data_IF_875220693700
#
_entry.id   IF_875220693700
#
_cell.length_a   1.000
_cell.length_b   1.000
_cell.length_c   1.000
_cell.angle_alpha   90.00
_cell.angle_beta   90.00
_cell.angle_gamma   90.00
#
_symmetry.space_group_name_H-M   'P 1'
#
loop_
_entity.id
_entity.type
_entity.pdbx_description
1 polymer ?
#
# COMPACT_ATOMS: atom_id res chain seq x y z
N UNK A 1 3.26 -7.92 -45.00
CA UNK A 1 2.37 -8.15 -43.67
C UNK A 1 2.27 -8.96 -42.84
N UNK A 2 4.15 -10.13 -42.43
CA UNK A 2 4.50 -10.66 -41.87
C UNK A 2 4.92 -10.07 -40.48
N UNK A 3 4.70 -8.94 -40.24
CA UNK A 3 5.91 -8.31 -39.19
C UNK A 3 5.21 -7.60 -37.91
N UNK A 4 3.84 -7.52 -38.10
CA UNK A 4 3.04 -6.76 -37.21
C UNK A 4 2.43 -7.80 -36.45
N UNK A 5 2.58 -8.58 -37.17
CA UNK A 5 1.89 -9.91 -35.65
C UNK A 5 2.66 -10.74 -34.47
N UNK A 6 4.19 -10.23 -34.91
CA UNK A 6 4.95 -10.31 -33.75
C UNK A 6 5.09 -9.87 -32.98
N UNK A 7 4.67 -8.34 -33.41
CA UNK A 7 4.86 -6.85 -32.02
C UNK A 7 3.18 -7.52 -31.14
N UNK A 8 2.15 -7.68 -31.49
CA UNK A 8 0.96 -7.72 -30.76
C UNK A 8 1.02 -9.34 -30.42
N UNK A 9 1.59 -9.95 -30.55
CA UNK A 9 2.06 -11.15 -29.19
C UNK A 9 3.24 -10.72 -28.14
N UNK A 10 3.95 -10.02 -28.00
CA UNK A 10 5.23 -9.46 -27.39
C UNK A 10 4.18 -8.37 -26.83
N UNK A 11 3.01 -8.10 -26.57
CA UNK A 11 2.46 -7.01 -25.52
C UNK A 11 1.52 -7.69 -25.33
N UNK A 12 0.55 -8.66 -25.31
CA UNK A 12 -0.14 -9.17 -24.58
C UNK A 12 0.60 -10.38 -23.55
N UNK A 13 1.95 -10.27 -23.49
CA UNK A 13 2.51 -11.47 -22.62
C UNK A 13 3.09 -10.57 -21.41
N UNK A 14 2.65 -8.97 -20.99
CA UNK A 14 2.81 -8.80 -19.46
C UNK A 14 1.67 -9.39 -18.77
N UNK A 15 1.47 -10.83 -18.99
CA UNK A 15 0.64 -11.46 -17.62
C UNK A 15 1.54 -11.58 -16.73
N UNK A 16 1.20 -10.48 -15.70
CA UNK A 16 1.88 -10.63 -14.43
C UNK A 16 1.78 -12.07 -14.31
N UNK A 17 2.76 -13.14 -14.21
CA UNK A 17 3.37 -14.32 -13.33
C UNK A 17 3.29 -13.99 -12.27
N UNK A 18 1.88 -14.07 -11.23
CA UNK A 18 2.03 -14.68 -10.05
C UNK A 18 2.64 -15.65 -9.78
N UNK A 19 4.09 -15.77 -9.13
CA UNK A 19 4.61 -16.43 -8.49
C UNK A 19 3.99 -17.93 -7.84
N UNK A 20 4.65 -18.89 -8.73
CA UNK A 20 3.13 -20.73 -8.06
C UNK A 20 2.77 -20.52 -7.26
N UNK A 21 3.90 -19.49 -5.90
CA UNK A 21 3.46 -19.62 -4.51
C UNK A 21 2.99 -18.34 -4.17
N UNK A 22 1.63 -18.12 -4.11
CA UNK A 22 1.43 -16.81 -4.07
C UNK A 22 0.61 -17.22 -2.83
N UNK A 23 0.71 -16.96 -1.69
CA UNK A 23 -0.27 -16.62 -0.47
C UNK A 23 -1.23 -15.63 -0.86
N UNK A 24 -2.70 -15.51 -0.11
CA UNK A 24 -3.29 -14.20 0.32
C UNK A 24 -3.80 -14.26 1.68
N UNK A 25 -3.37 -12.88 1.82
CA UNK A 25 -3.79 -12.17 3.78
C UNK A 25 -5.40 -11.51 3.22
N UNK A 26 -6.36 -11.69 3.81
CA UNK A 26 -7.73 -11.18 3.66
C UNK A 26 -7.68 -10.26 4.78
N UNK A 27 -8.24 -9.48 4.37
CA UNK A 27 -8.07 -8.22 5.62
C UNK A 27 -10.41 -7.71 5.88
N UNK A 28 -10.88 -9.02 6.56
CA UNK A 28 -12.03 -8.86 6.98
C UNK A 28 -12.94 -7.88 6.00
N UNK A 29 -13.09 -8.54 4.82
CA UNK A 29 -13.59 -7.46 3.74
C UNK A 29 -13.52 -5.95 3.36
N UNK A 30 -12.22 -5.43 3.35
CA UNK A 30 -11.72 -4.47 3.50
C UNK A 30 -10.70 -4.30 2.18
N UNK A 31 -9.71 -5.76 2.34
CA UNK A 31 -8.71 -5.98 1.10
C UNK A 31 -8.12 -7.13 1.22
N UNK A 32 -8.11 -7.80 -0.43
CA UNK A 32 -6.80 -8.62 -0.16
C UNK A 32 -5.65 -8.23 -0.44
N UNK A 33 -4.20 -9.27 0.06
CA UNK A 33 -3.00 -8.81 -0.54
C UNK A 33 -2.82 -10.13 -1.04
N UNK A 34 -1.97 -10.15 -2.17
CA UNK A 34 -1.37 -11.75 -2.70
C UNK A 34 -0.39 -11.47 -2.54
N UNK A 35 0.97 -12.05 -1.80
CA UNK A 35 2.36 -12.39 -2.14
C UNK A 35 2.79 -13.56 -1.80
N UNK A 36 4.35 -13.60 -2.41
CA UNK A 36 5.18 -14.54 -2.56
C UNK A 36 5.64 -14.88 -1.31
N UNK A 37 5.20 -16.22 -0.84
CA UNK A 37 5.04 -16.92 0.53
C UNK A 37 6.69 -17.58 0.31
N UNK A 38 7.23 -17.52 -0.79
CA UNK A 38 9.12 -18.11 -0.99
C UNK A 38 9.41 -17.36 -0.56
N UNK A 39 9.18 -15.98 -0.87
CA UNK A 39 9.85 -14.94 -0.58
C UNK A 39 9.97 -14.07 0.51
N UNK A 40 8.85 -14.22 1.40
CA UNK A 40 8.17 -13.34 2.40
C UNK A 40 8.05 -14.42 3.62
N UNK A 41 7.78 -14.29 5.10
CA UNK A 41 7.07 -14.32 6.33
C UNK A 41 6.22 -13.31 6.46
N UNK A 42 5.34 -14.39 6.97
CA UNK A 42 3.74 -13.28 7.21
C UNK A 42 4.02 -13.60 9.07
N UNK A 43 4.37 -12.33 9.29
CA UNK A 43 3.57 -12.60 10.91
C UNK A 43 2.04 -11.86 11.14
N UNK A 44 1.16 -12.63 10.93
CA UNK A 44 -0.10 -12.24 11.16
C UNK A 44 -0.56 -11.68 12.34
N UNK A 45 -0.03 -11.08 13.46
CA UNK A 45 -0.14 -10.53 14.44
C UNK A 45 -0.89 -9.03 14.90
N UNK A 46 -2.00 -9.08 14.66
CA UNK A 46 -3.26 -8.08 14.25
C UNK A 46 -3.69 -7.70 15.66
N UNK A 47 -2.93 -6.14 15.82
CA UNK A 47 -4.04 -5.97 17.63
C UNK A 47 -4.70 -4.75 17.02
N UNK A 48 -5.46 -4.39 17.57
CA UNK A 48 -6.26 -2.69 17.33
C UNK A 48 -5.61 -1.90 18.46
N UNK A 49 -5.37 -0.57 18.52
CA UNK A 49 -5.11 0.22 19.24
C UNK A 49 -6.09 1.73 19.26
N UNK A 50 -6.77 1.78 20.21
CA UNK A 50 -7.52 3.38 20.05
C UNK A 50 -6.72 4.01 20.69
N UNK A 51 -6.33 5.93 19.64
CA UNK A 51 -6.10 6.66 20.37
C UNK A 51 -6.72 7.55 20.46
N UNK A 52 -6.71 9.07 20.95
CA UNK A 52 -7.45 10.02 21.00
C UNK A 52 -8.05 10.60 19.27
N UNK A 53 -6.95 10.05 18.62
CA UNK A 53 -7.41 10.77 17.60
C UNK A 53 -7.48 9.47 16.32
N UNK A 54 -8.41 8.60 16.75
CA UNK A 54 -8.77 7.76 16.00
C UNK A 54 -8.56 5.77 16.20
N UNK A 55 -9.30 5.29 15.68
CA UNK A 55 -8.96 3.71 15.64
C UNK A 55 -8.23 3.15 15.12
N UNK A 56 -6.54 3.26 15.01
CA UNK A 56 -5.55 2.13 14.71
C UNK A 56 -5.53 0.27 14.67
N UNK A 57 -5.37 0.12 13.43
CA UNK A 57 -5.66 -1.59 13.83
C UNK A 57 -4.26 -1.58 12.88
N UNK A 58 -3.26 -2.64 13.02
CA UNK A 58 -2.37 -3.44 12.74
C UNK A 58 -3.11 -4.49 12.29
N UNK A 59 -2.35 -4.56 10.58
CA UNK A 59 -2.80 -6.14 9.82
C UNK A 59 -1.73 -6.90 10.12
N UNK A 60 -0.41 -6.92 9.77
CA UNK A 60 0.34 -7.55 9.24
C UNK A 60 2.00 -6.92 9.19
N UNK A 61 2.64 -7.75 9.65
CA UNK A 61 4.24 -7.32 9.02
C UNK A 61 4.71 -9.03 8.22
N UNK A 62 4.90 -8.15 7.19
CA UNK A 62 5.66 -9.15 6.02
C UNK A 62 6.91 -9.18 6.21
N UNK A 63 8.43 -9.84 6.18
CA UNK A 63 9.36 -9.46 6.31
C UNK A 63 10.76 -10.66 5.61
N UNK A 64 11.53 -10.32 5.34
CA UNK A 64 12.29 -11.69 4.83
C UNK A 64 14.10 -11.06 5.41
N UNK A 65 15.39 -11.28 4.84
CA UNK A 65 16.45 -10.97 5.91
C UNK A 65 16.85 -9.49 5.33
N UNK A 66 16.17 -9.10 4.40
CA UNK A 66 16.43 -7.44 3.78
C UNK A 66 15.57 -6.34 3.90
N UNK A 67 14.43 -7.01 4.52
CA UNK A 67 13.00 -5.53 4.16
C UNK A 67 11.75 -6.03 4.82
N UNK A 68 11.27 -5.28 5.69
CA UNK A 68 10.22 -5.51 6.07
C UNK A 68 8.58 -4.34 5.47
N UNK A 69 7.66 -5.18 5.28
CA UNK A 69 6.68 -4.31 4.90
C UNK A 69 5.60 -4.52 5.95
N UNK A 70 5.04 -3.43 6.56
CA UNK A 70 3.85 -3.50 7.39
C UNK A 70 3.08 -3.19 7.05
N UNK A 71 1.88 -3.38 7.19
CA UNK A 71 0.28 -2.70 6.67
C UNK A 71 -0.64 -2.26 8.18
N UNK A 72 -1.03 -1.12 7.93
CA UNK A 72 -2.03 -0.23 9.41
C UNK A 72 -2.92 -0.11 8.54
N UNK A 73 -3.94 0.15 9.05
CA UNK A 73 -4.99 1.13 9.31
C UNK A 73 -5.49 2.37 10.20
N UNK A 74 -6.15 3.33 9.62
CA UNK A 74 -6.42 4.03 10.59
C UNK A 74 -7.72 4.70 9.95
N UNK A 75 -8.45 4.74 10.74
CA UNK A 75 -9.43 5.11 10.94
C UNK A 75 -9.94 6.47 10.88
N UNK A 76 -10.24 7.52 9.66
CA UNK A 76 -10.42 8.64 10.10
C UNK A 76 -12.02 8.94 10.53
N UNK A 77 -12.31 9.98 11.49
CA UNK A 77 -13.03 10.06 11.65
C UNK A 77 -14.00 11.45 11.18
N UNK A 78 -12.88 12.50 10.58
CA UNK A 78 -13.28 13.70 9.89
C UNK A 78 -13.58 13.49 8.46
N UNK A 79 -13.51 12.14 7.70
CA UNK A 79 -13.04 11.74 6.58
C UNK A 79 -14.17 10.59 6.12
N UNK A 80 -14.94 10.46 6.87
CA UNK A 80 -15.77 9.21 6.82
C UNK A 80 -16.46 9.40 5.65
N UNK A 81 -16.19 8.31 4.96
CA UNK A 81 -16.86 8.04 3.61
C UNK A 81 -16.13 8.60 2.51
N UNK A 82 -14.66 8.87 2.65
CA UNK A 82 -13.92 9.20 1.73
C UNK A 82 -12.75 7.90 1.06
N UNK A 83 -13.30 7.71 -0.46
CA UNK A 83 -12.44 7.26 -1.32
C UNK A 83 -11.78 7.74 -2.43
N UNK A 84 -10.27 7.21 -2.15
CA UNK A 84 -9.22 7.84 -3.15
C UNK A 84 -10.04 7.74 -4.17
N UNK A 85 -9.98 6.51 -5.00
CA UNK A 85 -10.40 5.99 -6.95
C UNK A 85 -11.71 7.05 -6.88
N UNK A 86 -12.49 7.06 -6.27
CA UNK A 86 -13.69 7.67 -6.74
C UNK A 86 -13.90 9.57 -6.25
N UNK A 87 -12.92 10.16 -5.55
CA UNK A 87 -13.17 11.50 -4.43
C UNK A 87 -12.87 12.20 -6.09
N UNK A 88 -13.73 13.51 -6.15
CA UNK A 88 -12.88 14.26 -6.64
C UNK A 88 -11.90 15.23 -6.75
N UNK A 89 -11.05 15.05 -7.70
CA UNK A 89 -9.50 15.91 -7.79
C UNK A 89 -9.29 16.87 -6.54
N UNK A 90 -10.06 17.88 -6.46
CA UNK A 90 -9.83 18.78 -5.75
C UNK A 90 -9.99 18.13 -4.01
N UNK A 91 -10.49 17.42 -3.85
CA UNK A 91 -10.49 16.29 -2.41
C UNK A 91 -9.34 15.76 -1.97
N UNK A 92 -9.16 15.24 -3.27
CA UNK A 92 -7.97 14.28 -3.68
C UNK A 92 -6.64 15.50 -3.16
N UNK A 93 -6.28 16.13 -4.21
CA UNK A 93 -5.00 17.27 -3.41
C UNK A 93 -5.42 17.87 -2.10
N UNK A 94 -6.48 18.06 -1.51
CA UNK A 94 -6.41 18.74 -0.18
C UNK A 94 -5.84 17.39 0.53
N UNK A 95 -6.77 16.09 0.39
CA UNK A 95 -5.97 15.03 1.51
C UNK A 95 -4.30 14.92 1.18
N UNK A 96 -3.96 14.84 0.21
CA UNK A 96 -2.78 14.70 0.35
C UNK A 96 -1.57 15.71 0.74
N UNK A 97 -2.07 17.08 0.61
CA UNK A 97 -1.51 18.12 1.57
C UNK A 97 -1.71 17.95 2.72
N UNK A 98 -2.74 17.55 3.12
CA UNK A 98 -3.34 17.59 4.74
C UNK A 98 -2.02 16.45 5.36
N UNK A 99 -2.01 15.14 4.70
CA UNK A 99 -1.21 13.61 4.75
C UNK A 99 0.40 14.32 4.82
N UNK A 100 0.80 15.34 4.00
CA UNK A 100 2.13 15.55 3.93
C UNK A 100 2.37 16.66 5.17
N UNK A 101 1.34 17.57 5.27
CA UNK A 101 1.39 18.55 6.52
C UNK A 101 1.53 17.65 7.83
N UNK A 102 0.78 16.29 7.83
CA UNK A 102 0.99 15.58 9.08
C UNK A 102 3.00 15.08 9.44
N UNK A 103 2.70 14.71 8.25
CA UNK A 103 4.25 14.04 8.37
C UNK A 103 5.60 14.91 7.96
N UNK A 104 5.32 16.41 8.11
CA UNK A 104 6.06 17.47 8.05
C UNK A 104 7.51 17.06 8.70
N UNK A 105 7.79 16.52 10.14
CA UNK A 105 8.46 16.51 10.78
C UNK A 105 9.09 14.95 10.28
N UNK A 106 9.06 14.26 9.63
CA UNK A 106 9.56 13.05 8.63
C UNK A 106 10.43 13.04 7.27
N UNK A 107 10.06 14.67 6.84
CA UNK A 107 10.99 15.27 5.44
C UNK A 107 9.80 14.65 4.48
N UNK A 108 8.63 14.39 4.78
CA UNK A 108 7.79 13.40 3.84
C UNK A 108 7.37 14.03 2.50
N UNK A 109 7.44 13.58 1.06
CA UNK A 109 7.71 13.75 -0.12
C UNK A 109 6.91 12.65 -0.88
N UNK A 110 6.53 13.32 -1.48
CA UNK A 110 5.48 12.72 -2.67
C UNK A 110 6.31 12.05 -3.92
N UNK A 111 6.53 11.06 -4.07
CA UNK A 111 7.35 10.38 -5.21
C UNK A 111 6.65 9.43 -6.45
N UNK A 112 5.58 9.32 -5.80
CA UNK A 112 4.78 8.62 -7.34
C UNK A 112 3.19 8.55 -6.79
N UNK A 113 2.63 8.40 -8.05
CA UNK A 113 1.44 7.23 -7.40
C UNK A 113 1.27 5.94 -8.25
N UNK A 114 0.73 5.13 -7.63
CA UNK A 114 0.42 3.59 -7.84
C UNK A 114 -0.29 3.06 -8.16
N UNK A 115 -1.03 2.26 -9.16
CA UNK A 115 -2.34 1.98 -9.04
C UNK A 115 -2.01 0.43 -8.52
N UNK A 116 -2.70 -0.35 -7.81
CA UNK A 116 -2.98 -1.39 -7.02
C UNK A 116 -3.30 -2.05 -8.27
N UNK A 117 -3.12 -4.02 -7.58
CA UNK A 117 -3.35 -4.96 -8.93
C UNK A 117 -4.61 -4.93 -9.48
N UNK A 118 -5.88 -4.44 -8.71
CA UNK A 118 -7.28 -4.11 -9.50
C UNK A 118 -7.09 -3.63 -10.21
N UNK A 119 -6.36 -2.56 -10.58
CA UNK A 119 -6.30 -1.34 -11.37
C UNK A 119 -7.03 0.11 -11.02
N UNK A 120 -7.77 -0.07 -9.81
CA UNK A 120 -8.67 0.85 -10.12
C UNK A 120 -8.34 1.62 -8.13
N UNK A 121 -7.59 1.11 -7.43
CA UNK A 121 -7.16 1.73 -6.04
C UNK A 121 -5.87 2.28 -6.32
N UNK A 122 -5.84 3.38 -6.32
CA UNK A 122 -4.57 4.40 -6.24
C UNK A 122 -3.80 4.57 -5.23
N UNK A 123 -3.07 4.15 -4.33
CA UNK A 123 -1.47 4.60 -3.60
C UNK A 123 -0.81 5.56 -3.84
N UNK A 124 -0.79 6.58 -2.73
CA UNK A 124 0.53 7.43 -2.24
C UNK A 124 1.88 7.01 -2.41
N UNK A 125 3.07 6.98 -2.85
CA UNK A 125 4.01 6.53 -2.62
C UNK A 125 4.57 7.71 -2.21
N UNK A 126 4.82 7.74 -0.40
CA UNK A 126 6.34 8.56 -0.09
C UNK A 126 7.34 8.27 0.42
N UNK A 127 8.56 9.29 0.22
CA UNK A 127 9.86 8.88 0.87
C UNK A 127 9.67 9.70 2.33
N UNK A 128 9.60 9.07 3.10
CA UNK A 128 9.91 9.60 4.75
C UNK A 128 10.94 9.48 5.43
N UNK A 129 11.56 9.92 6.23
CA UNK A 129 12.57 9.46 7.42
C UNK A 129 12.17 9.83 8.59
N UNK A 130 12.20 8.85 9.46
CA UNK A 130 12.25 9.22 11.57
C UNK A 130 13.33 8.48 11.81
N UNK A 131 13.36 8.79 13.22
CA UNK A 131 14.40 8.09 14.35
C UNK A 131 15.17 6.67 13.93
N UNK A 132 14.41 5.70 12.97
CA UNK A 132 15.15 4.57 12.61
C UNK A 132 15.60 5.01 11.26
N UNK A 133 15.26 5.54 10.43
CA UNK A 133 15.97 5.48 9.21
C UNK A 133 14.87 6.04 8.54
N UNK A 134 15.41 6.16 6.75
CA UNK A 134 14.28 6.15 5.90
C UNK A 134 13.16 5.16 5.53
N UNK A 135 12.46 5.46 5.30
CA UNK A 135 11.46 4.50 4.64
C UNK A 135 10.71 4.41 3.58
N UNK A 136 9.85 3.79 2.90
CA UNK A 136 8.51 4.79 2.32
C UNK A 136 7.48 4.06 2.61
N UNK A 137 6.10 4.88 1.93
CA UNK A 137 4.84 4.54 2.88
C UNK A 137 4.09 4.51 1.57
N UNK A 138 3.15 3.56 1.44
CA UNK A 138 2.16 3.65 0.44
C UNK A 138 0.63 4.01 1.07
N UNK A 139 0.31 4.83 0.89
CA UNK A 139 -1.39 5.00 1.56
C UNK A 139 -2.24 5.34 -0.07
N UNK A 140 -3.83 4.39 0.43
CA UNK A 140 -4.73 4.82 0.03
C UNK A 140 -5.72 4.76 1.03
N UNK A 141 -6.99 5.24 0.78
CA UNK A 141 -8.01 5.59 1.69
C UNK A 141 -9.55 4.91 0.90
N UNK A 142 -9.66 4.09 1.87
CA UNK A 142 -11.04 3.61 1.42
C UNK A 142 -12.28 3.64 2.20
N UNK A 143 -13.01 4.45 2.20
CA UNK A 143 -14.50 4.44 2.99
C UNK A 143 -14.30 5.14 4.52
N UNK A 144 -12.97 6.30 4.36
CA UNK A 144 -12.91 6.81 5.29
C UNK A 144 -11.68 6.01 6.19
N UNK A 145 -11.24 5.20 5.99
CA UNK A 145 -10.18 3.94 6.41
C UNK A 145 -8.80 4.82 5.94
N UNK A 146 -7.57 4.90 6.72
CA UNK A 146 -6.73 5.30 5.56
C UNK A 146 -5.37 3.76 5.57
N UNK A 147 -5.57 3.19 4.66
CA UNK A 147 -4.25 2.21 4.41
C UNK A 147 -3.57 2.28 4.34
N UNK A 148 -2.37 1.87 4.86
CA UNK A 148 -0.60 2.37 5.31
C UNK A 148 -0.01 1.71 4.89
N UNK A 149 0.68 0.84 3.37
CA UNK A 149 1.88 0.15 3.68
C UNK A 149 2.95 0.91 4.08
N UNK A 150 4.09 0.34 4.69
CA UNK A 150 5.34 0.96 4.86
C UNK A 150 6.18 -0.35 4.56
N UNK A 151 7.31 0.49 4.00
CA UNK A 151 8.35 -0.50 3.50
C UNK A 151 10.16 -0.03 4.12
N UNK A 152 10.80 -0.73 4.39
CA UNK A 152 11.89 -0.45 5.04
C UNK A 152 13.19 -1.39 4.98
N UNK A 153 14.47 -1.26 4.81
CA UNK A 153 15.14 -2.08 4.95
C UNK A 153 15.66 -2.67 6.84
N UNK A 154 15.67 -3.55 6.81
CA UNK A 154 16.22 -4.03 7.62
C UNK A 154 17.65 -3.34 8.48
N UNK A 155 18.31 -2.91 7.68
CA UNK A 155 19.50 -1.95 8.01
C UNK A 155 19.25 -0.56 8.01
N UNK A 156 18.64 0.00 8.89
CA UNK A 156 17.85 1.50 8.82
C UNK A 156 19.15 2.07 8.23
N UNK A 157 20.42 1.88 8.35
CA UNK A 157 21.62 2.83 7.59
C UNK A 157 21.74 2.82 5.76
N UNK A 158 20.96 2.10 5.52
CA UNK A 158 20.84 1.96 3.94
C UNK A 158 19.47 3.47 3.61
N UNK A 159 19.62 3.27 2.43
CA UNK A 159 18.40 4.35 1.96
C UNK A 159 16.91 3.87 0.90
N UNK A 160 16.37 4.33 1.68
CA UNK A 160 15.16 4.36 0.48
C UNK A 160 15.35 4.47 -0.81
N UNK A 161 15.84 3.54 -1.36
CA UNK A 161 16.10 3.47 -2.73
C UNK A 161 15.49 2.80 -3.79
N UNK A 162 15.04 3.01 -5.07
CA UNK A 162 15.18 1.94 -6.31
C UNK A 162 14.48 0.78 -5.89
N UNK A 163 15.30 -0.08 -5.22
CA UNK A 163 15.13 -0.98 -5.12
C UNK A 163 13.51 -1.52 -4.07
N UNK A 164 14.17 -0.43 -3.13
CA UNK A 164 12.85 -0.44 -2.11
C UNK A 164 11.39 -0.10 -2.90
N UNK A 165 11.98 0.73 -3.60
CA UNK A 165 10.14 1.37 -4.74
C UNK A 165 10.07 0.23 -5.31
N UNK A 166 10.83 -0.42 -5.94
CA UNK A 166 10.27 -1.58 -6.47
C UNK A 166 9.77 -2.73 -5.78
N UNK A 167 9.80 -3.05 -4.79
CA UNK A 167 9.97 -4.16 -3.97
C UNK A 167 8.79 -3.99 -3.72
N UNK A 168 8.17 -2.60 -3.27
CA UNK A 168 7.07 -2.16 -2.96
C UNK A 168 5.80 -1.97 -4.04
N UNK A 169 6.19 -1.92 -5.29
CA UNK A 169 5.22 -1.63 -6.50
C UNK A 169 4.55 -3.03 -6.83
N UNK A 170 5.67 -4.18 -6.54
CA UNK A 170 5.25 -5.17 -6.41
C UNK A 170 4.30 -5.96 -5.57
N UNK A 171 4.52 -5.58 -4.28
CA UNK A 171 3.36 -5.70 -3.30
C UNK A 171 2.19 -5.13 -3.80
N UNK A 172 2.64 -3.69 -4.38
CA UNK A 172 1.24 -3.09 -4.45
C UNK A 172 0.31 -3.74 -5.48
N UNK A 173 1.31 -4.01 -6.83
CA UNK A 173 0.58 -5.35 -7.65
C UNK A 173 -0.85 -6.48 -6.89
N UNK A 174 0.20 -6.95 -6.03
CA UNK A 174 -1.14 -8.20 -5.09
C UNK A 174 -2.09 -7.42 -4.21
N UNK A 175 -2.10 -6.30 -4.43
CA UNK A 175 -3.56 -5.34 -3.06
C UNK A 175 -4.89 -5.57 -4.29
N UNK A 176 -6.20 -5.98 -3.50
CA UNK A 176 -7.37 -6.02 -4.54
C UNK A 176 -7.98 -5.17 -3.15
N UNK A 177 -8.80 -4.09 -3.51
CA UNK A 177 -9.66 -4.04 -2.66
C UNK A 177 -11.35 -4.89 -2.57
N UNK A 178 -11.61 -5.09 -1.75
CA UNK A 178 -13.22 -5.83 -1.47
C UNK A 178 -14.30 -5.15 -1.71
N UNK A 179 -15.08 -5.42 -2.82
CA UNK A 179 -15.93 -4.66 -3.75
C UNK A 179 -17.50 -4.35 -2.87
N UNK A 180 -17.14 -4.99 -1.45
CA UNK A 180 -18.51 -4.99 -0.57
C UNK A 180 -17.26 -4.13 0.54
N UNK A 181 -17.98 -2.50 0.64
CA UNK A 181 -17.80 -1.91 1.46
C UNK A 181 -18.50 -2.39 2.94
N UNK A 182 -17.35 -2.71 4.08
CA UNK A 182 -18.08 -3.53 5.21
C UNK A 182 -18.85 -2.45 5.92
N UNK A 183 -20.03 -2.43 6.42
CA UNK A 183 -20.48 -1.70 7.22
C UNK A 183 -20.32 -2.34 9.09
N UNK A 184 -19.24 -1.54 9.15
CA UNK A 184 -18.79 -1.61 10.31
C UNK A 184 -19.88 -1.31 11.57
N UNK A 185 -20.36 -2.05 11.64
CA UNK A 185 -21.50 -1.94 12.89
C UNK A 185 -20.93 -1.46 14.14
N UNK A 186 -21.75 -0.55 14.66
CA UNK A 186 -21.55 0.40 15.73
C UNK A 186 -21.11 -0.23 16.68
#
# INVERSE_FOLDING_TARGET
MKKTAFLLALLLAAVFILPADAATYEAEGLFRLRYDEAAYTLDDQTYAYESETGASRWFFVLYNDEMTFDMSLLRMENDAGLTLSTAAEERRQSYLKELLDWYQDEDASLLETVEAGDGQTPFWVLGLRNEFGPYLMAETVIDGNAIDLQAYYNDSSLAADERLQEALREMLAGFEQDGETPVLEK
#
